data_IF_202136020198
#
_entry.id   IF_202136020198
#
_cell.length_a   1.000
_cell.length_b   1.000
_cell.length_c   1.000
_cell.angle_alpha   90.00
_cell.angle_beta   90.00
_cell.angle_gamma   90.00
#
_symmetry.space_group_name_H-M   'P 1'
#
loop_
_entity.id
_entity.type
_entity.pdbx_description
1 polymer ?
#
# COMPACT_ATOMS: atom_id res chain seq x y z
N UNK A 1 -26.60 20.13 -1.71
CA UNK A 1 -26.27 18.75 -0.58
C UNK A 1 -25.68 17.72 -0.92
N UNK A 2 -26.57 17.17 -1.70
CA UNK A 2 -25.97 15.70 -2.14
C UNK A 2 -24.78 15.78 -3.15
N UNK A 3 -24.37 17.10 -3.94
CA UNK A 3 -22.94 17.36 -4.60
C UNK A 3 -21.53 17.48 -3.83
N UNK A 4 -22.22 18.13 -2.56
CA UNK A 4 -21.27 18.32 -1.35
C UNK A 4 -20.78 16.93 -0.45
N UNK A 5 -21.53 16.00 -0.83
CA UNK A 5 -21.01 15.05 -0.37
C UNK A 5 -20.32 13.84 -1.16
N UNK A 6 -20.54 13.69 -2.28
CA UNK A 6 -19.41 13.55 -3.07
C UNK A 6 -18.30 14.39 -3.44
N UNK A 7 -18.30 15.21 -3.52
CA UNK A 7 -16.70 16.04 -3.62
C UNK A 7 -16.21 15.41 -2.09
N UNK A 8 -16.92 15.76 -1.43
CA UNK A 8 -16.10 15.37 0.81
C UNK A 8 -15.94 13.31 0.26
N UNK A 9 -16.57 12.90 -0.32
CA UNK A 9 -16.21 11.09 -0.75
C UNK A 9 -14.99 11.38 -1.63
N UNK A 10 -14.64 11.73 -1.97
CA UNK A 10 -13.75 11.85 -3.65
C UNK A 10 -12.30 12.67 -2.78
N UNK A 11 -12.86 13.75 -1.89
CA UNK A 11 -11.62 14.34 -1.27
C UNK A 11 -10.57 13.21 -0.28
N UNK A 12 -11.47 12.27 0.45
CA UNK A 12 -11.35 11.45 1.07
C UNK A 12 -10.94 10.13 0.78
N UNK A 13 -11.26 9.42 -0.76
CA UNK A 13 -9.89 8.88 -0.97
C UNK A 13 -8.87 9.23 -1.93
N UNK A 14 -8.84 10.47 -2.33
CA UNK A 14 -7.46 11.24 -3.22
C UNK A 14 -6.34 11.32 -1.57
N UNK A 15 -6.84 11.86 -0.29
CA UNK A 15 -6.16 11.76 0.89
C UNK A 15 -6.14 10.40 1.54
N UNK A 16 -6.26 9.61 1.12
CA UNK A 16 -6.11 7.73 1.49
C UNK A 16 -5.20 7.33 0.18
N UNK A 17 -5.45 7.37 -1.05
CA UNK A 17 -4.21 7.60 -2.39
C UNK A 17 -3.01 8.13 -1.77
N UNK A 18 -2.71 9.67 -1.65
CA UNK A 18 -1.74 10.10 -1.55
C UNK A 18 -1.39 9.36 -0.16
N UNK A 19 -1.90 9.27 1.03
CA UNK A 19 -1.12 8.30 2.45
C UNK A 19 -0.58 7.17 1.77
N UNK A 20 -1.27 6.34 1.14
CA UNK A 20 -0.45 5.40 0.51
C UNK A 20 0.73 5.40 -0.43
N UNK A 21 0.68 6.42 -1.20
CA UNK A 21 1.72 6.61 -2.23
C UNK A 21 2.79 7.31 -1.31
N UNK A 22 2.67 7.94 -0.23
CA UNK A 22 3.75 8.15 0.57
C UNK A 22 4.84 7.27 1.16
N UNK A 23 3.84 6.25 1.87
CA UNK A 23 4.05 5.27 2.57
C UNK A 23 4.56 4.24 1.84
N UNK A 24 3.91 4.13 0.86
CA UNK A 24 5.18 3.23 -0.34
C UNK A 24 6.19 3.08 -0.98
N UNK A 25 6.03 4.70 -1.19
CA UNK A 25 7.42 5.43 -1.70
C UNK A 25 8.70 5.59 -0.68
N UNK A 26 8.14 5.76 0.53
CA UNK A 26 9.13 5.26 1.52
C UNK A 26 9.20 3.79 1.74
N UNK A 27 8.63 2.82 1.61
CA UNK A 27 8.98 1.12 2.10
C UNK A 27 9.89 1.04 0.84
N UNK A 28 9.75 1.43 -0.87
CA UNK A 28 10.33 1.26 -1.96
C UNK A 28 11.85 2.00 -1.64
N UNK A 29 11.62 3.29 -0.98
CA UNK A 29 13.24 3.89 -1.28
C UNK A 29 13.94 3.15 0.55
N UNK A 30 13.85 2.69 1.19
CA UNK A 30 14.08 1.85 2.43
C UNK A 30 14.59 0.22 1.66
N UNK A 31 14.06 0.18 0.26
CA UNK A 31 14.22 -1.12 -0.25
C UNK A 31 15.24 -1.31 -1.35
N UNK A 32 15.19 0.14 -2.16
CA UNK A 32 16.15 0.40 -3.25
C UNK A 32 17.97 0.62 -3.15
N UNK A 33 18.33 -0.39 -3.10
CA UNK A 33 19.79 -0.77 -3.87
C UNK A 33 20.83 -0.93 -2.65
N UNK A 34 20.58 -0.85 -0.95
CA UNK A 34 21.45 -1.29 0.01
C UNK A 34 20.55 -1.90 1.05
N UNK A 35 19.44 -1.41 0.93
CA UNK A 35 19.06 -2.63 1.93
C UNK A 35 19.17 -4.07 2.55
N UNK A 36 20.16 -4.43 3.36
CA UNK A 36 20.00 -5.76 4.03
C UNK A 36 19.35 -6.76 3.92
N UNK A 37 17.95 -6.29 4.49
CA UNK A 37 16.91 -7.21 3.92
C UNK A 37 15.56 -6.99 2.94
N UNK A 38 16.34 -6.35 1.68
CA UNK A 38 15.30 -6.27 0.55
C UNK A 38 15.22 -7.89 0.15
N UNK A 39 15.96 -8.72 0.25
CA UNK A 39 15.46 -10.45 -0.21
C UNK A 39 14.81 -10.48 0.43
N UNK A 40 14.87 -10.79 1.78
CA UNK A 40 14.27 -11.43 2.60
C UNK A 40 12.68 -11.11 2.70
N UNK A 41 12.42 -9.29 2.84
CA UNK A 41 11.00 -8.83 2.42
C UNK A 41 10.57 -9.36 1.66
N UNK A 42 10.86 -8.78 0.25
CA UNK A 42 10.23 -9.38 -1.02
C UNK A 42 9.98 -11.08 -1.06
N UNK A 43 10.69 -12.21 0.06
CA UNK A 43 10.55 -13.44 -0.24
C UNK A 43 8.89 -13.30 0.91
N UNK A 44 9.05 -12.69 2.30
CA UNK A 44 8.34 -12.83 2.99
C UNK A 44 6.63 -12.58 2.32
N UNK A 45 6.69 -11.47 1.54
CA UNK A 45 5.46 -10.89 0.51
C UNK A 45 5.27 -11.88 -0.59
N UNK A 46 6.16 -12.62 -1.45
CA UNK A 46 6.08 -14.09 -1.71
C UNK A 46 5.19 -15.35 -1.18
N UNK A 47 5.74 -15.51 -0.11
CA UNK A 47 4.95 -16.34 0.76
C UNK A 47 4.08 -16.13 1.31
N UNK A 48 3.44 -14.52 1.36
CA UNK A 48 2.19 -14.33 1.91
C UNK A 48 1.39 -14.40 0.77
N UNK A 49 1.57 -13.97 -0.21
CA UNK A 49 0.66 -14.19 -1.60
C UNK A 49 0.38 -15.36 -1.94
N UNK A 50 1.12 -16.95 -1.69
CA UNK A 50 0.87 -17.70 -1.65
C UNK A 50 0.06 -18.57 -0.74
N UNK A 51 -0.25 -17.97 0.58
CA UNK A 51 -0.92 -18.04 1.58
C UNK A 51 -2.28 -18.36 0.73
N UNK A 52 -3.22 -19.54 0.44
CA UNK A 52 -4.48 -19.51 0.22
C UNK A 52 -5.11 -19.48 0.81
N UNK A 53 -5.87 -17.53 0.86
CA UNK A 53 -6.92 -17.86 1.85
C UNK A 53 -7.95 -18.74 1.84
N UNK A 54 -8.26 -19.44 2.81
CA UNK A 54 -9.54 -20.45 2.57
C UNK A 54 -10.62 -19.85 3.12
N UNK A 55 -11.25 -18.90 2.52
CA UNK A 55 -12.37 -18.25 2.50
C UNK A 55 -13.61 -19.35 2.86
N UNK A 56 -14.46 -20.14 4.08
CA UNK A 56 -15.04 -20.39 4.42
C UNK A 56 -16.09 -19.43 4.22
#
# INVERSE_FOLDING_TARGET
>A
MRKQRIDTVRLKLLKIAAKIIRSARYITFKLCSSCPYKNEFYETLSNIGKLNVQLE
#
